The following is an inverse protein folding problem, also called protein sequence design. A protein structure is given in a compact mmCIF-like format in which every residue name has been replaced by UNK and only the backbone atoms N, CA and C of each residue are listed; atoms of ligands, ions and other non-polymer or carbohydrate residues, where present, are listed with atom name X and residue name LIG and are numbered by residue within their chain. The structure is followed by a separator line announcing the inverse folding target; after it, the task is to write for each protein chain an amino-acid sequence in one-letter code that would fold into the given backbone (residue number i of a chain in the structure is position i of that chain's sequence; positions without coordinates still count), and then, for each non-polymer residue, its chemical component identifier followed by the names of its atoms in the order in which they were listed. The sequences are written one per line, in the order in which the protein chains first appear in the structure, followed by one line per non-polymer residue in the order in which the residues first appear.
data_IF_607458342786
#
_entry.id   IF_607458342786
#
_cell.length_a   1.000
_cell.length_b   1.000
_cell.length_c   1.000
_cell.angle_alpha   90.00
_cell.angle_beta   90.00
_cell.angle_gamma   90.00
#
_symmetry.space_group_name_H-M   'P 1'
#
loop_
_entity.id
_entity.type
_entity.pdbx_description
1 polymer ?
#
# COMPACT_ATOMS: atom_id res chain seq x y z
N UNK A 1 18.71 -5.30 -35.78
CA UNK A 1 19.12 -5.10 -33.83
C UNK A 1 17.94 -6.04 -33.25
N UNK A 2 18.22 -6.85 -31.96
CA UNK A 2 17.70 -7.38 -31.21
C UNK A 2 16.55 -6.93 -30.12
N UNK A 3 15.48 -6.94 -29.87
CA UNK A 3 14.70 -6.22 -29.22
C UNK A 3 15.47 -5.93 -28.00
N UNK A 4 15.37 -5.11 -26.90
CA UNK A 4 15.86 -5.47 -25.42
C UNK A 4 15.49 -6.25 -24.53
N UNK A 5 15.77 -7.17 -23.73
CA UNK A 5 15.40 -7.91 -23.09
C UNK A 5 14.73 -7.10 -21.77
N UNK A 6 13.33 -7.51 -21.71
CA UNK A 6 13.16 -6.95 -20.27
C UNK A 6 13.23 -8.05 -19.59
N UNK A 7 14.30 -7.12 -18.28
CA UNK A 7 14.51 -7.91 -17.35
C UNK A 7 14.05 -7.70 -15.80
N UNK A 8 12.62 -7.28 -15.91
CA UNK A 8 11.69 -7.59 -14.33
C UNK A 8 11.23 -9.57 -14.96
N UNK A 9 10.93 -9.23 -13.92
CA UNK A 9 10.61 -10.65 -13.27
C UNK A 9 8.87 -10.89 -14.46
N UNK A 10 8.21 -11.87 -15.14
CA UNK A 10 7.48 -12.33 -15.93
C UNK A 10 6.19 -12.12 -15.37
N UNK A 11 5.63 -12.22 -13.86
CA UNK A 11 5.04 -12.45 -12.91
C UNK A 11 5.01 -11.21 -12.10
N UNK A 12 3.70 -11.07 -11.76
CA UNK A 12 3.15 -9.94 -10.44
C UNK A 12 1.94 -10.13 -9.94
N UNK A 13 1.94 -9.75 -8.94
CA UNK A 13 0.61 -10.31 -8.07
C UNK A 13 -0.40 -9.42 -8.76
N UNK A 14 -1.36 -9.76 -8.49
CA UNK A 14 -2.72 -9.36 -9.39
C UNK A 14 -3.77 -8.27 -8.68
N UNK A 15 -3.91 -9.11 -8.02
CA UNK A 15 -4.61 -8.58 -7.06
C UNK A 15 -4.64 -8.75 -5.15
N UNK A 16 -4.51 -7.55 -4.20
CA UNK A 16 -4.56 -7.73 -2.73
C UNK A 16 -5.56 -7.48 -2.24
N UNK A 17 -6.44 -7.94 -0.82
CA UNK A 17 -7.62 -7.27 -1.07
C UNK A 17 -7.84 -6.73 0.55
N UNK A 18 -8.51 -5.79 0.78
CA UNK A 18 -8.88 -5.30 1.85
C UNK A 18 -10.41 -4.71 2.25
N UNK A 19 -10.30 -5.66 3.54
CA UNK A 19 -12.11 -5.90 4.05
C UNK A 19 -12.60 -4.53 5.04
N UNK A 20 -13.20 -3.78 4.91
CA UNK A 20 -13.67 -2.53 5.66
C UNK A 20 -14.71 -2.20 6.08
N UNK A 21 -15.13 -1.89 7.01
CA UNK A 21 -16.57 -1.64 7.27
C UNK A 21 -16.98 0.22 6.25
N UNK A 22 -16.31 0.87 6.40
CA UNK A 22 -16.61 1.99 5.31
C UNK A 22 -15.84 1.68 3.93
N UNK A 23 -16.42 1.52 3.13
CA UNK A 23 -15.28 1.39 1.77
C UNK A 23 -15.10 2.64 1.04
N UNK A 24 -15.92 4.06 0.95
CA UNK A 24 -15.28 5.00 0.67
C UNK A 24 -14.25 5.46 1.11
N UNK A 25 -14.27 5.62 3.07
CA UNK A 25 -13.57 5.68 3.64
C UNK A 25 -12.11 5.52 3.41
N UNK A 26 -12.24 3.79 3.17
CA UNK A 26 -10.63 3.33 3.11
C UNK A 26 -10.51 3.86 1.48
N UNK A 27 -11.17 3.60 0.27
CA UNK A 27 -10.48 4.47 -0.74
C UNK A 27 -10.32 5.33 -0.57
N UNK A 28 -10.37 6.61 0.35
CA UNK A 28 -10.30 8.14 0.14
C UNK A 28 -8.71 7.95 1.07
N UNK A 29 -8.71 7.30 2.17
CA UNK A 29 -7.30 7.18 2.79
C UNK A 29 -6.22 6.63 1.64
N UNK A 30 -6.64 5.30 1.03
CA UNK A 30 -5.65 4.65 0.20
C UNK A 30 -5.24 5.58 -1.04
N UNK A 31 -6.04 6.50 -1.72
CA UNK A 31 -5.57 7.34 -2.54
C UNK A 31 -4.89 8.39 -1.97
N UNK A 32 -5.06 8.69 -0.40
CA UNK A 32 -4.12 9.29 0.13
C UNK A 32 -2.81 9.18 0.17
N UNK A 33 -2.37 7.80 0.61
CA UNK A 33 -1.67 6.93 0.96
C UNK A 33 -0.58 6.74 -0.61
N UNK A 34 -1.42 7.30 -1.73
CA UNK A 34 -0.41 7.55 -2.81
C UNK A 34 -1.21 6.49 -4.50
N UNK A 35 -1.94 5.29 -3.51
CA UNK A 35 -2.63 4.50 -4.71
C UNK A 35 -3.61 5.23 -5.74
N UNK A 36 -3.62 4.84 -7.49
CA UNK A 36 -4.18 5.67 -8.07
C UNK A 36 -5.93 4.80 -8.01
N UNK A 37 -6.92 5.53 -7.56
CA UNK A 37 -8.54 5.62 -7.86
C UNK A 37 -8.98 4.47 -9.50
N UNK A 38 -9.85 3.26 -9.29
CA UNK A 38 -10.03 3.17 -10.67
C UNK A 38 -11.59 3.22 -10.65
N UNK A 39 -11.82 2.74 -9.80
CA UNK A 39 -13.63 2.49 -9.69
C UNK A 39 -13.67 2.47 -8.18
N UNK A 40 -15.11 3.56 -7.68
CA UNK A 40 -15.68 3.02 -6.00
C UNK A 40 -17.07 2.96 -6.39
N UNK A 41 -17.58 1.80 -6.02
CA UNK A 41 -19.00 2.18 -5.85
C UNK A 41 -19.46 1.73 -3.65
N UNK A 42 -20.44 1.45 -3.85
CA UNK A 42 -21.02 1.31 -2.30
C UNK A 42 -20.32 0.51 -1.80
N UNK A 43 -20.18 -0.86 -1.90
CA UNK A 43 -19.63 -2.16 -1.80
C UNK A 43 -18.02 -2.39 -1.90
N UNK A 44 -17.74 -1.63 -2.89
CA UNK A 44 -16.72 -2.26 -3.47
C UNK A 44 -15.68 -1.25 -4.15
N UNK A 45 -14.29 -1.42 -4.20
CA UNK A 45 -13.32 -0.20 -4.47
C UNK A 45 -11.97 -0.84 -5.46
N UNK A 46 -12.11 -0.35 -6.06
CA UNK A 46 -10.47 -1.01 -6.75
C UNK A 46 -9.59 0.30 -6.76
N UNK A 47 -8.06 0.00 -7.20
CA UNK A 47 -7.26 0.98 -6.61
C UNK A 47 -6.23 0.48 -7.05
N UNK A 48 -4.90 1.19 -7.83
CA UNK A 48 -4.08 0.97 -8.17
C UNK A 48 -2.57 1.02 -7.93
N UNK A 49 -1.87 0.25 -7.65
CA UNK A 49 -0.65 0.09 -7.30
C UNK A 49 0.34 0.29 -8.29
N UNK A 50 1.52 0.81 -8.19
CA UNK A 50 2.51 0.86 -9.52
C UNK A 50 2.95 -0.74 -9.78
N UNK A 51 2.91 -0.77 -10.92
CA UNK A 51 3.48 -2.51 -11.39
C UNK A 51 2.12 -2.80 -12.03
N UNK A 52 0.91 -2.48 -11.82
CA UNK A 52 -0.63 -2.71 -12.00
C UNK A 52 -1.04 -3.50 -11.26
N UNK A 53 -0.71 -4.09 -10.19
CA UNK A 53 -1.38 -4.86 -9.05
C UNK A 53 -2.59 -3.46 -8.62
N UNK A 54 -3.67 -4.43 -8.10
CA UNK A 54 -5.13 -3.79 -7.75
C UNK A 54 -5.01 -4.02 -6.01
N UNK A 55 -6.10 -2.96 -4.98
CA UNK A 55 -6.17 -3.09 -4.17
C UNK A 55 -7.83 -3.03 -4.22
N UNK A 56 -8.45 -4.42 -4.08
CA UNK A 56 -9.92 -4.74 -4.14
C UNK A 56 -10.72 -4.31 -2.54
N UNK A 57 -11.47 -3.63 -2.48
CA UNK A 57 -11.30 -2.50 -1.16
C UNK A 57 -12.82 -3.85 -0.63
N UNK A 58 -13.46 -4.44 -0.22
CA UNK A 58 -14.52 -4.98 -0.34
C UNK A 58 -15.08 -4.32 0.98
N UNK A 59 -16.60 -4.31 1.20
CA UNK A 59 -17.46 -4.18 2.78
C UNK A 59 -17.23 -5.45 3.50
N UNK A 60 -17.15 -5.10 4.14
CA UNK A 60 -17.19 -5.87 5.70
C UNK A 60 -18.13 -5.86 6.75
N UNK A 61 -18.68 -7.11 7.58
CA UNK A 61 -19.51 -6.54 8.65
C UNK A 61 -18.72 -6.00 9.57
N UNK A 62 -17.85 -6.40 10.23
CA UNK A 62 -16.90 -5.65 11.18
C UNK A 62 -15.81 -5.55 11.13
N UNK A 63 -14.99 -4.60 11.96
CA UNK A 63 -13.71 -4.07 11.83
C UNK A 63 -13.10 -5.44 12.71
N UNK A 64 -11.28 -5.48 11.77
CA UNK A 64 -10.62 -6.17 12.96
C UNK A 64 -10.63 -5.91 14.43
N UNK A 65 -9.77 -7.05 14.80
CA UNK A 65 -9.31 -6.15 15.82
C UNK A 65 -8.12 -4.87 16.18
N UNK A 66 -8.66 -4.08 16.53
CA UNK A 66 -7.39 -3.39 16.67
C UNK A 66 -5.92 -2.95 16.57
N UNK A 67 -5.78 -2.62 15.48
CA UNK A 67 -3.93 -2.55 15.37
C UNK A 67 -3.47 -4.07 14.62
N UNK A 68 -4.48 -4.50 14.30
CA UNK A 68 -4.24 -5.87 13.36
C UNK A 68 -3.71 -5.65 12.53
N UNK A 69 -2.59 -6.06 11.64
CA UNK A 69 -1.66 -5.80 10.29
C UNK A 69 -2.39 -6.00 9.73
N UNK A 70 -2.15 -5.10 8.30
CA UNK A 70 -3.07 -5.16 7.06
C UNK A 70 -2.46 -6.46 6.18
N UNK A 71 -2.80 -7.26 5.47
CA UNK A 71 -3.32 -8.28 4.85
C UNK A 71 -1.91 -8.33 3.85
N UNK A 72 -1.72 -7.00 3.08
CA UNK A 72 -0.60 -6.83 2.59
C UNK A 72 0.43 -5.42 3.12
N UNK A 73 1.61 -5.57 2.65
CA UNK A 73 2.50 -4.15 3.19
C UNK A 73 2.89 -3.21 1.90
N UNK A 74 3.38 -2.75 2.01
CA UNK A 74 3.58 -1.32 0.53
C UNK A 74 5.13 -1.34 0.87
N UNK A 75 5.36 -0.69 -0.29
CA UNK A 75 6.72 -0.53 -0.58
C UNK A 75 6.72 0.60 -1.61
N UNK A 76 8.10 1.36 -0.78
CA UNK A 76 8.19 2.89 -1.38
C UNK A 76 9.68 2.66 -1.75
N UNK A 77 10.39 3.56 -2.71
CA UNK A 77 11.49 4.08 -2.92
C UNK A 77 12.52 4.48 -1.99
N UNK A 78 11.93 5.91 -1.59
CA UNK A 78 12.43 6.71 -0.69
C UNK A 78 11.40 6.68 0.78
N UNK A 79 11.71 6.06 1.48
CA UNK A 79 11.18 6.00 2.43
C UNK A 79 11.07 7.40 3.86
N UNK A 80 12.27 7.78 3.80
CA UNK A 80 12.26 9.07 4.24
C UNK A 80 11.28 10.40 3.63
N UNK A 81 11.51 10.30 2.54
CA UNK A 81 10.51 10.95 2.04
C UNK A 81 9.07 11.07 1.76
N UNK A 82 8.83 9.77 1.87
CA UNK A 82 7.09 9.21 1.90
C UNK A 82 6.94 9.23 3.52
N UNK A 83 7.47 9.45 4.36
CA UNK A 83 7.44 9.00 5.92
C UNK A 83 7.22 11.00 6.20
N UNK A 84 7.92 11.59 5.60
CA UNK A 84 7.62 13.36 5.84
C UNK A 84 6.42 13.69 5.18
N UNK A 85 6.01 13.19 3.85
CA UNK A 85 4.60 13.56 3.28
C UNK A 85 3.87 12.62 3.89
N UNK A 86 3.52 11.69 4.40
CA UNK A 86 2.78 10.96 5.77
C UNK A 86 2.52 11.80 6.76
N UNK A 87 3.41 11.98 7.20
CA UNK A 87 3.21 13.15 8.46
C UNK A 87 2.22 14.43 8.06
N UNK A 88 2.98 14.85 6.82
CA UNK A 88 2.21 16.78 6.22
C UNK A 88 0.99 16.23 6.09
N UNK A 89 0.58 15.36 5.94
CA UNK A 89 -0.94 14.55 5.55
C UNK A 89 -1.75 14.33 6.58
N UNK A 90 -1.15 14.27 7.78
CA UNK A 90 -2.03 14.06 9.08
C UNK A 90 -2.21 12.60 8.83
N UNK A 91 -1.37 11.60 8.69
CA UNK A 91 -1.53 10.04 8.43
C UNK A 91 -0.72 9.60 9.76
N UNK A 92 -0.06 10.02 10.68
CA UNK A 92 0.30 9.42 11.95
C UNK A 92 1.22 8.62 11.63
N UNK A 93 2.07 8.43 11.06
CA UNK A 93 3.28 7.25 10.58
C UNK A 93 3.81 7.18 11.83
N UNK A 94 4.66 5.65 12.48
CA UNK A 94 4.93 5.83 13.89
C UNK A 94 6.77 5.97 13.26
N UNK A 95 7.77 5.81 14.43
CA UNK A 95 9.18 6.18 13.69
C UNK A 95 9.45 4.90 13.07
N UNK A 96 10.42 5.50 12.15
CA UNK A 96 11.11 4.77 11.23
C UNK A 96 11.73 3.46 11.77
N UNK A 97 11.56 2.05 11.58
CA UNK A 97 12.39 1.33 11.93
C UNK A 97 13.64 0.81 10.95
N UNK A 98 15.13 1.21 11.06
CA UNK A 98 15.75 0.36 10.60
C UNK A 98 16.51 -0.81 10.96
N UNK A 99 15.84 -1.15 9.62
CA UNK A 99 16.80 -2.69 9.20
C UNK A 99 18.13 -3.04 8.22
N UNK A 100 17.92 -4.00 8.32
CA UNK A 100 19.18 -5.00 7.62
C UNK A 100 18.59 -4.96 5.97
N UNK A 101 17.57 -5.37 5.64
CA UNK A 101 16.59 -5.55 4.70
C UNK A 101 16.46 -4.30 3.81
N UNK A 102 15.55 -3.71 4.31
CA UNK A 102 14.79 -2.50 4.66
C UNK A 102 14.46 -2.18 6.02
N UNK A 103 14.48 -0.95 5.59
CA UNK A 103 13.53 0.37 6.70
C UNK A 103 12.02 0.30 6.67
N UNK A 104 11.38 0.24 7.64
CA UNK A 104 10.23 0.27 7.83
C UNK A 104 9.35 1.20 8.98
N UNK A 105 8.29 1.82 8.38
CA UNK A 105 7.31 2.27 10.01
C UNK A 105 6.30 1.72 9.65
N UNK A 106 5.08 1.91 10.20
CA UNK A 106 3.39 1.39 9.86
C UNK A 106 2.65 3.02 9.78
N UNK A 107 1.74 2.29 9.42
CA UNK A 107 0.48 3.67 9.42
C UNK A 107 -0.70 3.14 10.33
N UNK A 108 -1.90 3.56 10.65
CA UNK A 108 -2.53 3.25 11.19
C UNK A 108 -4.03 3.54 10.00
N UNK A 109 -4.64 2.30 9.56
CA UNK A 109 -5.29 2.59 8.43
C UNK A 109 -7.30 2.47 8.85
N UNK A 110 -7.51 1.98 7.70
CA UNK A 110 -8.94 2.00 8.06
C UNK A 110 -9.16 0.87 9.42
N UNK A 111 -10.51 0.90 9.67
CA UNK A 111 -10.51 0.34 10.40
C UNK A 111 -9.87 -0.52 11.50
N UNK A 112 -8.80 0.41 11.74
CA UNK A 112 -7.86 0.17 12.67
C UNK A 112 -6.57 -1.16 12.12
N UNK A 113 -6.77 -1.06 10.94
CA UNK A 113 -5.54 -1.89 10.15
C UNK A 113 -4.65 -1.55 9.79
N UNK A 114 -3.26 -2.14 10.82
CA UNK A 114 -1.61 -1.67 10.36
C UNK A 114 -1.58 -2.14 9.20
N UNK A 115 -0.67 -0.81 8.47
CA UNK A 115 -0.49 -0.99 7.39
C UNK A 115 1.23 -0.95 7.55
N UNK A 116 2.06 -1.75 7.06
CA UNK A 116 3.76 -1.61 6.97
C UNK A 116 3.85 -0.87 5.95
N UNK A 117 5.29 -0.10 6.15
CA UNK A 117 5.56 0.55 4.88
C UNK A 117 7.14 0.43 4.89
N UNK A 118 7.44 -0.09 3.92
CA UNK A 118 9.31 -1.09 3.80
C UNK A 118 9.36 0.07 2.41
N UNK A 119 10.78 0.17 2.65
CA UNK A 119 11.59 0.57 1.56
C UNK A 119 11.56 -0.74 0.45
N UNK A 120 12.15 -0.08 -0.77
CA UNK A 120 12.69 -0.76 -1.30
C UNK A 120 13.83 -1.33 -1.25
N UNK A 121 13.94 -2.46 -1.87
CA UNK A 121 15.48 -3.40 -1.56
C UNK A 121 15.70 -3.95 -3.05
N UNK A 122 15.14 -3.62 -4.49
CA UNK A 122 15.39 -3.94 -5.49
C UNK A 122 16.68 -3.35 -5.67
N UNK A 123 17.30 -2.86 -5.19
CA UNK A 123 18.52 -2.13 -5.63
C UNK A 123 19.21 -1.31 -7.08
N UNK A 124 18.36 -1.10 -7.87
CA UNK A 124 18.00 -0.58 -9.02
C UNK A 124 17.89 -1.52 -10.03
N UNK A 125 17.58 -2.72 -9.72
CA UNK A 125 17.45 -3.37 -10.65
C UNK A 125 15.56 -3.14 -11.47
N UNK A 126 15.37 -3.79 -12.72
CA UNK A 126 14.22 -3.31 -12.94
C UNK A 126 13.04 -4.08 -12.24
N UNK A 127 12.09 -3.98 -12.14
CA UNK A 127 11.12 -4.27 -11.38
C UNK A 127 9.49 -4.17 -11.39
#
# INVERSE_FOLDING_TARGET
MPASIDQRPPVAVGHVRLNVTDVGAAARWLETVGLRPIVTMDDLAVLELRGGTHVVVRQAEGPPAPGTGAPFDLMVDDIDAIYRDYEAKGLSPSAISRGRIHDSFTLPGPDGWAFTINSSHAGGRPV
#
